data_IF_528066711556
#
_entry.id   IF_528066711556
#
_cell.length_a   1.000
_cell.length_b   1.000
_cell.length_c   1.000
_cell.angle_alpha   90.00
_cell.angle_beta   90.00
_cell.angle_gamma   90.00
#
_symmetry.space_group_name_H-M   'P 1'
#
loop_
_entity.id
_entity.type
_entity.pdbx_description
1 polymer ?
#
# COMPACT_ATOMS: atom_id res chain seq x y z
N UNK A 1 81.03 -11.95 -37.94
CA UNK A 1 80.52 -12.57 -36.90
C UNK A 1 80.06 -12.06 -36.18
N UNK A 2 80.80 -10.77 -35.69
CA UNK A 2 80.47 -10.18 -35.00
C UNK A 2 78.98 -8.89 -34.86
N UNK A 3 78.60 -8.51 -36.36
CA UNK A 3 77.21 -7.91 -36.76
C UNK A 3 75.76 -8.88 -36.16
N UNK A 4 76.07 -10.30 -36.77
CA UNK A 4 75.35 -11.05 -36.52
C UNK A 4 74.67 -11.10 -34.85
N UNK A 5 75.76 -11.13 -33.99
CA UNK A 5 75.34 -11.06 -33.00
C UNK A 5 74.77 -10.10 -31.84
N UNK A 6 75.18 -9.10 -32.44
CA UNK A 6 74.63 -7.90 -32.11
C UNK A 6 73.28 -7.55 -32.71
N UNK A 7 72.60 -7.86 -34.04
CA UNK A 7 71.10 -8.33 -34.79
C UNK A 7 70.06 -9.03 -33.83
N UNK A 8 70.96 -10.54 -33.01
CA UNK A 8 70.62 -11.53 -32.54
C UNK A 8 70.14 -11.10 -31.05
N UNK A 9 71.07 -10.49 -30.46
CA UNK A 9 70.56 -9.81 -29.36
C UNK A 9 69.70 -8.54 -28.76
N UNK A 10 69.65 -7.31 -30.06
CA UNK A 10 68.39 -6.50 -30.24
C UNK A 10 66.99 -7.01 -30.38
N UNK A 11 67.46 -8.19 -31.32
CA UNK A 11 66.29 -9.40 -31.51
C UNK A 11 65.34 -9.93 -30.24
N UNK A 12 66.41 -10.45 -29.68
CA UNK A 12 65.91 -10.90 -27.95
C UNK A 12 65.59 -9.69 -27.33
N UNK A 13 66.20 -8.70 -26.99
CA UNK A 13 65.49 -7.60 -26.41
C UNK A 13 64.45 -6.97 -26.71
N UNK A 14 63.83 -6.60 -28.06
CA UNK A 14 62.96 -6.12 -28.78
C UNK A 14 61.46 -7.63 -28.37
N UNK A 15 61.64 -8.97 -28.07
CA UNK A 15 61.03 -10.05 -28.38
C UNK A 15 60.64 -9.78 -26.35
N UNK A 16 61.70 -9.73 -25.41
CA UNK A 16 61.53 -9.73 -24.31
C UNK A 16 60.52 -8.33 -23.65
N UNK A 17 61.28 -7.11 -24.36
CA UNK A 17 59.95 -5.98 -23.92
C UNK A 17 58.96 -6.33 -24.56
N UNK A 18 58.30 -6.58 -25.98
CA UNK A 18 57.39 -6.85 -26.53
C UNK A 18 56.47 -7.99 -25.36
N UNK A 19 56.97 -8.93 -24.78
CA UNK A 19 56.36 -9.96 -23.33
C UNK A 19 56.14 -9.24 -22.08
N UNK A 20 56.96 -8.48 -21.85
CA UNK A 20 56.03 -7.42 -20.58
C UNK A 20 55.05 -6.67 -20.96
N UNK A 21 55.14 -6.38 -22.03
CA UNK A 21 54.37 -5.12 -22.22
C UNK A 21 52.48 -5.69 -22.81
N UNK A 22 53.01 -7.15 -22.84
CA UNK A 22 51.66 -7.63 -22.62
C UNK A 22 50.59 -7.62 -21.52
N UNK A 23 49.12 -7.37 -21.03
CA UNK A 23 48.48 -6.80 -20.44
C UNK A 23 48.41 -8.39 -19.69
N UNK A 24 48.08 -8.55 -18.13
CA UNK A 24 47.62 -9.64 -17.63
C UNK A 24 46.29 -9.68 -17.46
N UNK A 25 45.47 -10.70 -17.74
CA UNK A 25 44.26 -10.40 -17.99
C UNK A 25 44.22 -10.71 -16.01
N UNK A 26 43.60 -10.18 -15.80
CA UNK A 26 42.52 -9.97 -14.17
C UNK A 26 41.12 -11.08 -14.22
N UNK A 27 41.12 -11.95 -13.11
CA UNK A 27 39.97 -12.68 -12.93
C UNK A 27 39.25 -12.30 -11.95
N UNK A 28 37.99 -11.67 -13.13
CA UNK A 28 36.84 -11.24 -12.63
C UNK A 28 35.63 -12.04 -12.32
N UNK A 29 34.65 -11.86 -11.84
CA UNK A 29 33.54 -12.71 -11.76
C UNK A 29 32.38 -12.32 -12.45
N UNK A 30 32.07 -13.12 -13.49
CA UNK A 30 31.19 -12.71 -14.38
C UNK A 30 30.50 -13.62 -14.45
N UNK A 31 28.98 -12.53 -14.66
CA UNK A 31 27.44 -13.06 -14.21
C UNK A 31 26.63 -13.32 -16.14
N UNK A 32 25.72 -13.76 -16.41
CA UNK A 32 25.55 -14.11 -17.75
C UNK A 32 24.09 -13.55 -17.16
N UNK A 33 23.43 -12.29 -18.21
CA UNK A 33 22.63 -11.90 -18.10
C UNK A 33 21.51 -12.35 -18.67
N UNK A 34 19.90 -12.57 -17.76
CA UNK A 34 19.20 -12.88 -17.78
C UNK A 34 17.63 -12.53 -17.83
N UNK A 35 17.07 -13.07 -18.99
CA UNK A 35 15.93 -12.43 -19.56
C UNK A 35 14.37 -12.91 -18.76
N UNK A 36 14.00 -12.11 -17.93
CA UNK A 36 12.66 -12.30 -16.82
C UNK A 36 12.04 -11.38 -16.32
N UNK A 37 10.59 -11.89 -16.37
CA UNK A 37 9.87 -10.66 -16.38
C UNK A 37 10.04 -9.94 -14.40
N UNK A 38 10.39 -8.92 -14.50
CA UNK A 38 10.06 -8.17 -13.36
C UNK A 38 8.60 -7.45 -13.20
N UNK A 39 8.22 -7.58 -11.82
CA UNK A 39 6.68 -7.18 -11.44
C UNK A 39 7.02 -6.48 -10.38
N UNK A 40 6.28 -5.06 -10.93
CA UNK A 40 7.06 -4.27 -9.42
C UNK A 40 5.14 -3.82 -9.00
N UNK A 41 4.91 -3.52 -7.89
CA UNK A 41 3.82 -3.19 -7.13
C UNK A 41 3.68 -2.27 -6.58
N UNK A 42 2.87 -1.10 -6.20
CA UNK A 42 2.78 -0.27 -5.66
C UNK A 42 1.54 -0.76 -4.11
N UNK A 43 2.69 -0.66 -3.09
CA UNK A 43 1.97 -0.94 -1.87
C UNK A 43 0.76 -0.01 -1.27
N UNK A 44 -0.32 0.25 -1.14
CA UNK A 44 -0.79 1.31 -0.51
C UNK A 44 -1.66 0.84 0.42
N UNK A 45 -1.08 1.45 1.62
CA UNK A 45 -2.30 1.32 3.72
C UNK A 45 -3.72 1.54 2.61
N UNK A 46 -4.64 0.87 2.99
CA UNK A 46 -6.05 0.69 2.95
C UNK A 46 -6.35 0.76 4.44
N UNK A 47 -7.52 1.13 4.49
CA UNK A 47 -8.40 0.81 5.94
C UNK A 47 -9.61 1.15 4.94
N UNK A 48 -10.50 -0.50 5.53
CA UNK A 48 -11.94 -0.31 5.38
C UNK A 48 -12.71 1.03 6.08
N UNK A 49 -13.62 1.45 5.35
CA UNK A 49 -14.65 2.47 6.10
C UNK A 49 -15.80 1.74 5.91
N UNK A 50 -17.42 1.81 6.53
CA UNK A 50 -18.70 1.75 6.28
C UNK A 50 -18.78 2.84 5.45
N UNK A 51 -19.99 2.26 4.69
CA UNK A 51 -20.29 3.07 3.64
C UNK A 51 -21.00 3.96 3.87
N UNK A 52 -22.01 3.79 5.39
CA UNK A 52 -22.75 4.83 5.65
C UNK A 52 -22.72 4.38 6.93
N UNK A 53 -23.22 5.67 7.78
CA UNK A 53 -23.08 5.14 9.20
C UNK A 53 -24.51 6.50 9.52
N UNK A 54 -25.40 6.29 10.18
CA UNK A 54 -26.80 6.77 10.70
C UNK A 54 -26.94 6.63 11.98
N UNK A 55 -26.44 7.97 12.61
CA UNK A 55 -27.16 8.11 13.95
C UNK A 55 -28.59 8.53 14.21
N UNK A 56 -29.37 7.80 14.64
CA UNK A 56 -31.29 7.72 14.45
C UNK A 56 -30.73 8.30 16.37
N UNK A 57 -31.64 9.89 16.00
CA UNK A 57 -31.94 10.08 17.55
C UNK A 57 -33.12 10.99 17.71
N UNK A 58 -33.30 11.52 18.93
CA UNK A 58 -34.92 11.40 19.61
C UNK A 58 -34.54 13.79 19.48
N UNK A 59 -35.62 13.52 18.37
CA UNK A 59 -35.30 15.51 18.24
C UNK A 59 -36.27 16.13 19.17
N UNK A 60 -36.85 15.48 19.84
CA UNK A 60 -37.95 16.39 20.95
C UNK A 60 -37.83 15.38 22.10
N UNK A 61 -37.96 16.10 23.42
CA UNK A 61 -37.81 15.45 24.93
C UNK A 61 -39.49 14.26 24.93
N UNK A 62 -38.96 13.13 25.53
CA UNK A 62 -39.88 12.42 25.64
C UNK A 62 -39.38 10.78 26.17
N UNK A 63 -40.72 10.05 26.15
CA UNK A 63 -40.22 8.84 26.87
C UNK A 63 -40.13 7.51 25.94
N UNK A 64 -39.06 6.44 25.51
CA UNK A 64 -39.56 5.79 24.42
C UNK A 64 -39.76 4.54 24.96
N UNK A 65 -40.62 4.03 24.29
CA UNK A 65 -41.33 2.86 24.32
C UNK A 65 -40.23 1.88 24.29
N UNK A 66 -40.40 0.94 24.98
CA UNK A 66 -39.41 -0.95 25.19
C UNK A 66 -38.47 -1.01 23.76
N UNK A 67 -37.23 -0.45 23.65
CA UNK A 67 -36.55 -1.00 22.30
C UNK A 67 -36.47 -2.63 22.35
N UNK A 68 -37.08 -3.54 21.04
CA UNK A 68 -36.94 -4.69 21.13
C UNK A 68 -35.90 -5.04 20.30
N UNK A 69 -35.07 -4.10 19.47
CA UNK A 69 -33.92 -4.95 19.07
C UNK A 69 -32.66 -4.53 19.60
N UNK A 70 -31.67 -5.59 19.67
CA UNK A 70 -30.37 -6.01 19.85
C UNK A 70 -29.59 -5.73 19.22
N UNK A 71 -28.39 -5.61 19.88
CA UNK A 71 -27.11 -5.31 19.28
C UNK A 71 -26.63 -6.48 18.45
N UNK A 72 -26.75 -5.99 16.60
CA UNK A 72 -26.41 -7.08 15.61
C UNK A 72 -27.32 -7.04 15.10
N UNK A 73 -28.19 -6.93 15.31
CA UNK A 73 -29.52 -7.71 14.46
C UNK A 73 -30.19 -6.97 13.19
N UNK A 74 -30.19 -7.90 11.79
CA UNK A 74 -30.29 -6.67 10.77
C UNK A 74 -31.22 -6.39 10.81
N UNK A 75 -31.20 -4.88 9.84
CA UNK A 75 -32.53 -4.22 9.76
C UNK A 75 -32.81 -3.88 8.20
N UNK A 76 -33.67 -3.57 7.70
CA UNK A 76 -34.16 -2.98 6.23
C UNK A 76 -34.66 -1.80 6.52
N UNK A 77 -34.95 -1.42 5.35
CA UNK A 77 -34.89 0.23 5.06
C UNK A 77 -36.34 0.18 5.01
N UNK A 78 -37.18 1.05 6.18
CA UNK A 78 -38.67 0.83 6.87
C UNK A 78 -38.92 0.48 8.08
N UNK A 79 -37.91 -0.54 8.76
CA UNK A 79 -38.19 -0.66 9.93
C UNK A 79 -38.18 0.09 11.26
N UNK A 80 -38.94 0.30 12.14
CA UNK A 80 -39.13 1.19 13.60
C UNK A 80 -38.03 0.64 14.10
N UNK A 81 -37.25 1.40 14.42
CA UNK A 81 -35.54 1.06 15.36
C UNK A 81 -36.34 1.57 16.96
N UNK A 82 -37.35 2.77 16.90
CA UNK A 82 -37.89 2.92 18.14
C UNK A 82 -39.25 3.87 18.13
N UNK A 83 -40.02 3.80 19.26
CA UNK A 83 -41.36 4.53 19.23
C UNK A 83 -41.14 4.97 20.56
N UNK A 84 -42.01 6.18 20.29
CA UNK A 84 -41.71 7.61 21.51
C UNK A 84 -43.05 7.16 21.83
N UNK A 85 -43.23 7.17 23.65
CA UNK A 85 -44.34 7.69 24.42
C UNK A 85 -45.38 8.25 24.03
N UNK A 86 -46.51 8.51 23.25
CA UNK A 86 -47.16 10.16 22.88
C UNK A 86 -48.02 11.29 23.93
N UNK A 87 -48.09 10.69 25.06
CA UNK A 87 -48.90 11.17 25.72
C UNK A 87 -48.24 12.64 26.03
N UNK A 88 -46.73 12.62 26.51
CA UNK A 88 -45.77 13.80 26.65
C UNK A 88 -45.87 14.50 25.76
N UNK A 89 -46.09 14.31 24.73
CA UNK A 89 -46.16 15.08 22.90
C UNK A 89 -47.59 15.26 22.95
N UNK A 90 -48.21 15.13 22.89
CA UNK A 90 -49.76 15.22 22.66
C UNK A 90 -50.06 16.54 23.81
N UNK A 91 -49.77 16.33 24.81
CA UNK A 91 -49.89 17.63 26.01
C UNK A 91 -49.20 18.57 25.33
N UNK A 92 -47.54 18.49 25.42
CA UNK A 92 -47.37 19.70 24.73
C UNK A 92 -47.69 20.45 23.62
N UNK A 93 -48.31 19.64 22.55
CA UNK A 93 -48.61 19.90 21.20
C UNK A 93 -49.72 20.46 21.48
N UNK A 94 -50.78 20.36 22.27
CA UNK A 94 -52.02 21.04 22.52
C UNK A 94 -51.45 22.26 23.57
N UNK A 95 -50.69 22.41 24.24
CA UNK A 95 -49.92 23.66 24.78
C UNK A 95 -49.97 24.71 23.90
N UNK A 96 -49.30 24.06 22.95
CA UNK A 96 -48.78 25.09 21.79
C UNK A 96 -49.98 25.56 20.79
N UNK A 97 -50.75 25.09 20.48
CA UNK A 97 -52.00 25.73 20.03
C UNK A 97 -52.57 26.66 21.05
N UNK A 98 -52.77 26.97 21.95
CA UNK A 98 -53.08 27.80 22.84
C UNK A 98 -52.02 29.08 22.65
N UNK A 99 -51.13 29.06 22.11
CA UNK A 99 -50.82 30.63 21.45
C UNK A 99 -50.92 31.02 20.51
#
# INVERSE_FOLDING_TARGET
MKRIVWVLIGAIMLAAAAYTLRPRPLPVAMGAPVRTTVREYIAEEAKTRLDAEYLIDMPIAGTLERIEWKAGDMLEAGDVVARIEPFELERQIRGMEFL
#
